data_IF_788532231990
#
_entry.id   IF_788532231990
#
_cell.length_a   1.000
_cell.length_b   1.000
_cell.length_c   1.000
_cell.angle_alpha   90.00
_cell.angle_beta   90.00
_cell.angle_gamma   90.00
#
_symmetry.space_group_name_H-M   'P 1'
#
loop_
_entity.id
_entity.type
_entity.pdbx_description
1 polymer ?
#
# COMPACT_ATOMS: atom_id res chain seq x y z
N UNK A 1 28.22 -86.55 -19.60
CA UNK A 1 26.72 -86.83 -18.59
C UNK A 1 25.84 -85.99 -17.81
N UNK A 2 24.57 -86.00 -18.08
CA UNK A 2 24.17 -84.72 -17.21
C UNK A 2 23.56 -85.03 -15.57
N UNK A 3 23.76 -83.55 -15.15
CA UNK A 3 22.24 -83.31 -14.27
C UNK A 3 22.25 -82.48 -13.21
N UNK A 4 21.89 -81.06 -13.76
CA UNK A 4 20.55 -80.67 -12.33
C UNK A 4 21.15 -79.68 -11.46
N UNK A 5 20.45 -78.45 -11.77
CA UNK A 5 20.25 -76.67 -11.26
C UNK A 5 20.07 -77.07 -9.52
N UNK A 6 20.37 -76.15 -8.68
CA UNK A 6 18.90 -75.17 -8.64
C UNK A 6 19.70 -73.66 -7.96
N UNK A 7 18.92 -72.55 -9.24
CA UNK A 7 17.90 -71.71 -8.81
C UNK A 7 17.79 -71.11 -7.76
N UNK A 8 18.06 -69.57 -8.04
CA UNK A 8 17.18 -68.20 -7.64
C UNK A 8 17.86 -67.74 -6.49
N UNK A 9 17.70 -66.29 -5.72
CA UNK A 9 17.79 -65.18 -6.72
C UNK A 9 18.84 -64.00 -5.82
N UNK A 10 18.80 -63.05 -6.32
CA UNK A 10 19.36 -61.89 -5.44
C UNK A 10 18.25 -60.49 -6.00
N UNK A 11 17.51 -59.77 -5.78
CA UNK A 11 16.81 -58.97 -5.47
C UNK A 11 17.62 -57.27 -5.23
N UNK A 12 17.96 -56.86 -6.51
CA UNK A 12 18.33 -55.38 -5.71
C UNK A 12 17.68 -54.19 -6.51
N UNK A 13 16.65 -53.98 -4.75
CA UNK A 13 16.12 -53.01 -4.67
C UNK A 13 16.48 -51.60 -4.79
N UNK A 14 16.09 -50.77 -6.07
CA UNK A 14 16.11 -49.20 -6.51
C UNK A 14 15.45 -48.43 -5.26
N UNK A 15 15.99 -48.23 -4.28
CA UNK A 15 14.83 -46.39 -3.33
C UNK A 15 15.49 -45.21 -4.40
N UNK A 16 14.08 -44.85 -5.43
CA UNK A 16 13.49 -44.03 -5.43
C UNK A 16 13.19 -42.86 -5.01
N UNK A 17 14.17 -41.98 -4.36
CA UNK A 17 13.54 -40.67 -3.22
C UNK A 17 12.73 -39.70 -4.02
N UNK A 18 11.73 -39.82 -4.16
CA UNK A 18 10.40 -39.08 -4.73
C UNK A 18 10.89 -37.69 -3.49
N UNK A 19 11.89 -36.63 -4.50
CA UNK A 19 11.51 -35.40 -3.58
C UNK A 19 10.55 -34.44 -4.08
N UNK A 20 9.30 -34.50 -3.54
CA UNK A 20 7.54 -33.46 -3.60
C UNK A 20 8.66 -31.91 -3.09
N UNK A 21 8.87 -32.30 -4.75
CA UNK A 21 8.80 -30.22 -5.06
C UNK A 21 7.41 -29.79 -4.65
N UNK A 22 7.52 -29.12 -3.11
CA UNK A 22 6.18 -28.63 -2.76
C UNK A 22 5.85 -26.97 -4.02
N UNK A 23 4.94 -26.57 -4.63
CA UNK A 23 5.20 -25.66 -5.34
C UNK A 23 4.73 -24.65 -4.49
N UNK A 24 5.29 -23.15 -5.00
CA UNK A 24 5.69 -21.90 -3.90
C UNK A 24 4.39 -21.65 -4.27
N UNK A 25 3.54 -21.43 -2.65
CA UNK A 25 2.45 -20.59 -2.43
C UNK A 25 2.16 -19.32 -3.36
N UNK A 26 1.35 -19.01 -4.26
CA UNK A 26 1.45 -18.11 -4.68
C UNK A 26 0.52 -17.27 -3.72
N UNK A 27 1.25 -15.94 -3.59
CA UNK A 27 0.39 -15.28 -2.54
C UNK A 27 -0.76 -14.61 -2.93
N UNK A 28 -2.17 -14.74 -2.82
CA UNK A 28 -3.16 -14.49 -3.21
C UNK A 28 -2.91 -12.59 -3.32
N UNK A 29 -3.44 -12.13 -4.16
CA UNK A 29 -3.33 -10.96 -4.27
C UNK A 29 -4.52 -10.30 -3.45
N UNK A 30 -4.11 -8.89 -3.26
CA UNK A 30 -5.44 -8.35 -1.70
C UNK A 30 -6.19 -7.90 -2.59
N UNK A 31 -7.67 -8.26 -1.90
CA UNK A 31 -8.71 -8.28 -2.24
C UNK A 31 -9.18 -6.42 -1.97
N UNK A 32 -8.92 -5.61 -3.02
CA UNK A 32 -9.14 -4.36 -2.88
C UNK A 32 -10.71 -3.85 -2.98
N UNK A 33 -10.75 -3.07 -1.62
CA UNK A 33 -12.13 -2.72 -1.48
C UNK A 33 -12.51 -1.32 -1.77
N UNK A 34 -12.87 -1.02 -3.07
CA UNK A 34 -12.66 0.21 -3.78
C UNK A 34 -14.07 1.46 -2.90
N UNK A 35 -13.75 2.53 -3.20
CA UNK A 35 -14.69 3.66 -2.40
C UNK A 35 -15.84 3.42 -3.47
N UNK A 36 -16.13 2.96 -4.46
CA UNK A 36 -16.71 3.18 -5.97
C UNK A 36 -17.60 1.81 -5.91
N UNK A 37 -17.16 1.23 -4.97
CA UNK A 37 -18.40 -0.07 -4.69
C UNK A 37 -19.30 0.10 -3.58
N UNK A 38 -18.79 1.40 -2.85
CA UNK A 38 -19.87 1.92 -1.41
C UNK A 38 -21.29 1.71 -2.23
N UNK A 39 -21.84 0.62 -0.87
CA UNK A 39 -23.20 0.38 -0.63
C UNK A 39 -24.27 1.45 -0.52
N UNK A 40 -23.26 1.96 1.23
CA UNK A 40 -24.34 2.75 2.23
C UNK A 40 -23.14 3.42 2.90
N UNK A 41 -23.43 4.98 3.16
CA UNK A 41 -22.65 5.62 4.03
C UNK A 41 -23.52 6.27 5.46
N UNK A 42 -22.89 6.06 6.82
CA UNK A 42 -24.03 6.97 7.15
C UNK A 42 -22.98 7.04 8.47
N UNK A 43 -23.51 9.15 8.55
CA UNK A 43 -22.31 9.68 9.17
C UNK A 43 -23.64 10.41 10.70
N UNK A 44 -23.11 10.16 11.90
CA UNK A 44 -23.48 10.70 13.05
C UNK A 44 -23.02 11.59 13.48
N UNK A 45 -23.39 12.95 13.39
CA UNK A 45 -22.42 13.93 14.57
C UNK A 45 -22.60 14.28 15.84
N UNK A 46 -21.84 14.25 16.71
CA UNK A 46 -22.38 14.40 18.00
C UNK A 46 -21.55 15.53 18.87
N UNK A 47 -22.60 16.36 19.94
CA UNK A 47 -22.14 17.62 20.08
C UNK A 47 -20.38 17.46 20.81
N UNK A 48 -19.67 18.12 20.73
CA UNK A 48 -18.33 18.24 20.99
C UNK A 48 -17.55 17.50 19.34
N UNK A 49 -18.33 17.68 18.32
CA UNK A 49 -16.86 17.41 17.42
C UNK A 49 -16.30 16.27 16.86
N UNK A 50 -17.12 14.78 17.35
CA UNK A 50 -16.77 13.67 17.07
C UNK A 50 -17.82 13.47 15.98
N UNK A 51 -17.53 12.03 15.11
CA UNK A 51 -18.63 11.84 14.38
C UNK A 51 -18.08 10.16 14.22
N UNK A 52 -19.49 9.57 14.48
CA UNK A 52 -19.47 7.74 14.12
C UNK A 52 -19.97 7.90 12.47
N UNK A 53 -18.92 7.44 11.91
CA UNK A 53 -18.85 6.78 10.17
C UNK A 53 -19.12 5.16 10.46
N UNK A 54 -20.45 4.97 9.08
CA UNK A 54 -20.58 3.35 8.99
C UNK A 54 -20.17 3.45 7.69
N UNK A 55 -19.43 3.05 7.10
CA UNK A 55 -19.36 2.95 5.26
C UNK A 55 -18.98 1.30 5.19
N UNK A 56 -20.45 1.01 4.01
CA UNK A 56 -20.38 0.05 4.06
C UNK A 56 -20.17 -0.31 2.16
N UNK A 57 -19.05 -1.44 2.29
CA UNK A 57 -18.65 -1.39 0.72
C UNK A 57 -18.95 -2.76 0.44
N UNK A 58 -19.42 -3.31 -0.87
CA UNK A 58 -19.29 -4.43 -1.78
C UNK A 58 -17.79 -5.31 -2.10
N UNK A 59 -17.50 -6.21 -1.84
CA UNK A 59 -16.32 -7.26 -2.07
C UNK A 59 -16.36 -8.34 -2.52
N UNK A 60 -15.78 -8.61 -3.96
CA UNK A 60 -15.87 -10.40 -4.21
C UNK A 60 -14.89 -10.70 -3.61
N UNK A 61 -15.00 -11.50 -2.19
CA UNK A 61 -14.06 -12.33 -1.32
C UNK A 61 -13.76 -13.95 -2.10
N UNK A 62 -12.77 -14.19 -2.13
CA UNK A 62 -12.17 -15.94 -2.53
C UNK A 62 -12.44 -17.12 -1.15
N UNK A 63 -12.93 -17.75 -1.82
CA UNK A 63 -12.92 -19.25 -0.39
C UNK A 63 -11.87 -19.18 0.54
N UNK A 64 -11.91 -18.87 1.74
CA UNK A 64 -10.50 -20.07 2.46
C UNK A 64 -10.28 -18.02 2.76
N UNK A 65 -8.89 -17.67 3.10
CA UNK A 65 -8.10 -17.05 3.83
C UNK A 65 -7.52 -15.88 2.66
N UNK A 66 -7.38 -14.99 3.22
CA UNK A 66 -7.87 -13.44 1.96
C UNK A 66 -6.99 -11.96 2.90
N UNK A 67 -6.63 -11.12 1.94
CA UNK A 67 -6.72 -9.70 2.49
C UNK A 67 -7.15 -9.03 1.98
N UNK A 68 -7.62 -8.03 2.74
CA UNK A 68 -8.40 -6.86 2.24
C UNK A 68 -7.51 -5.67 2.29
N UNK A 69 -7.64 -4.82 1.45
CA UNK A 69 -6.81 -3.24 1.26
C UNK A 69 -8.26 -2.36 0.78
N UNK A 70 -8.47 -1.87 2.05
CA UNK A 70 -9.88 -0.63 2.12
C UNK A 70 -8.89 0.43 1.98
N UNK A 71 -9.45 1.09 0.86
CA UNK A 71 -8.95 2.27 -0.07
C UNK A 71 -9.95 3.23 0.41
N UNK A 72 -9.27 4.77 0.16
CA UNK A 72 -9.55 5.91 -0.10
C UNK A 72 -10.46 6.10 1.14
N UNK A 73 -9.80 6.17 2.43
CA UNK A 73 -10.41 6.37 3.91
C UNK A 73 -9.73 8.04 4.41
N UNK A 74 -10.62 8.58 5.11
CA UNK A 74 -10.10 10.05 5.68
C UNK A 74 -9.16 10.03 6.86
N UNK A 75 -8.05 10.99 6.25
CA UNK A 75 -6.94 10.62 7.82
C UNK A 75 -7.70 11.47 9.07
N UNK A 76 -8.60 11.65 9.23
CA UNK A 76 -9.55 11.69 10.45
C UNK A 76 -10.12 10.85 11.20
N UNK A 77 -10.01 9.43 10.84
CA UNK A 77 -10.35 8.67 11.58
C UNK A 77 -9.93 8.08 12.82
N UNK A 78 -10.36 8.03 13.62
CA UNK A 78 -9.33 7.11 14.98
C UNK A 78 -8.63 6.18 14.75
N UNK A 79 -7.48 5.31 14.30
CA UNK A 79 -7.02 4.12 13.93
C UNK A 79 -7.59 3.49 15.12
N UNK A 80 -8.01 3.74 16.57
CA UNK A 80 -7.59 2.79 17.34
C UNK A 80 -9.00 2.45 18.04
N UNK A 81 -9.93 2.82 17.05
CA UNK A 81 -11.55 2.81 17.08
C UNK A 81 -11.93 2.09 15.94
N UNK A 82 -10.99 2.06 15.29
CA UNK A 82 -11.66 1.11 13.68
C UNK A 82 -11.85 -0.50 13.93
N UNK A 83 -13.56 -0.59 13.44
CA UNK A 83 -13.73 -1.78 13.00
C UNK A 83 -13.99 -2.35 11.91
N UNK A 84 -13.84 -3.42 11.60
CA UNK A 84 -14.20 -4.44 10.27
C UNK A 84 -15.08 -5.53 10.14
N UNK A 85 -16.45 -5.55 10.16
CA UNK A 85 -17.29 -6.81 9.95
C UNK A 85 -17.44 -6.85 8.27
N UNK A 86 -17.69 -8.83 8.15
CA UNK A 86 -17.91 -8.80 6.61
C UNK A 86 -18.93 -9.51 7.24
N UNK A 87 -20.22 -9.63 5.96
CA UNK A 87 -21.19 -10.55 6.15
C UNK A 87 -20.71 -11.98 6.02
N UNK A 88 -21.15 -13.02 6.97
CA UNK A 88 -20.84 -14.51 6.82
C UNK A 88 -18.82 -14.57 6.74
N UNK A 89 -17.91 -13.77 7.31
CA UNK A 89 -16.83 -14.26 7.08
C UNK A 89 -15.80 -13.79 8.25
N UNK A 90 -15.14 -14.31 8.57
CA UNK A 90 -14.04 -13.64 10.11
C UNK A 90 -13.37 -12.64 9.78
N UNK A 91 -13.11 -11.63 9.99
CA UNK A 91 -12.20 -10.08 10.13
C UNK A 91 -11.59 -10.59 11.61
N UNK A 92 -10.23 -10.39 10.86
CA UNK A 92 -8.77 -10.26 12.01
C UNK A 92 -8.68 -8.86 12.40
N UNK A 93 -7.37 -8.51 13.13
CA UNK A 93 -6.81 -7.16 13.30
C UNK A 93 -6.31 -6.14 12.15
N UNK A 94 -7.15 -4.85 12.41
CA UNK A 94 -6.81 -3.92 10.79
C UNK A 94 -5.36 -3.09 11.25
N UNK A 95 -4.77 -3.48 10.08
CA UNK A 95 -3.77 -2.73 10.05
C UNK A 95 -3.54 -1.11 9.36
N UNK A 96 -3.56 0.00 10.18
CA UNK A 96 -3.74 1.51 9.35
C UNK A 96 -2.46 1.61 8.68
N UNK A 97 -2.87 2.20 7.81
CA UNK A 97 -1.34 2.93 6.53
C UNK A 97 -2.11 4.03 6.15
N UNK A 98 -1.80 5.27 6.99
CA UNK A 98 -1.88 6.91 6.85
C UNK A 98 -1.29 7.35 5.29
N UNK A 99 -2.21 8.32 4.78
CA UNK A 99 -1.47 8.73 3.53
C UNK A 99 -0.40 9.43 3.88
N UNK A 100 0.94 9.40 3.53
CA UNK A 100 2.09 10.44 4.08
C UNK A 100 2.39 10.82 3.01
N UNK A 101 1.89 11.49 1.92
CA UNK A 101 1.98 12.90 0.90
C UNK A 101 1.34 13.80 2.03
N UNK A 102 2.82 14.53 2.14
CA UNK A 102 2.45 15.87 3.00
C UNK A 102 3.48 17.07 2.12
N UNK A 103 3.09 17.94 2.25
CA UNK A 103 4.17 19.45 1.32
C UNK A 103 5.38 19.23 2.08
N UNK A 104 5.58 19.06 3.22
CA UNK A 104 6.82 18.65 4.10
C UNK A 104 7.54 17.44 3.78
N UNK A 105 6.52 16.11 3.83
CA UNK A 105 7.54 15.03 2.97
C UNK A 105 7.75 15.09 1.85
N UNK A 106 7.29 16.00 1.06
CA UNK A 106 7.51 15.91 -0.68
C UNK A 106 9.26 16.60 -0.29
N UNK A 107 9.46 17.70 0.50
CA UNK A 107 10.45 18.82 0.85
C UNK A 107 11.43 17.91 1.41
N UNK A 108 11.32 16.99 2.24
CA UNK A 108 12.31 16.38 2.62
C UNK A 108 12.50 15.28 1.73
N UNK A 109 11.92 14.76 0.85
CA UNK A 109 12.30 13.64 -0.02
C UNK A 109 12.91 13.89 -1.13
N UNK A 110 12.71 15.48 -1.48
CA UNK A 110 13.46 15.93 -2.60
C UNK A 110 14.76 16.26 -2.15
N UNK A 111 15.47 16.42 -0.94
CA UNK A 111 16.30 16.82 -0.26
C UNK A 111 17.84 16.19 -1.18
N UNK A 112 18.83 16.89 -1.33
CA UNK A 112 19.50 15.51 -2.52
C UNK A 112 19.12 15.66 -3.74
N UNK A 113 17.84 15.99 -4.24
CA UNK A 113 16.84 16.10 -5.61
C UNK A 113 17.32 16.52 -6.45
N UNK A 114 16.65 16.75 -7.72
CA UNK A 114 15.75 18.03 -8.57
C UNK A 114 14.85 18.55 -8.11
N UNK A 115 14.86 19.72 -8.42
CA UNK A 115 14.24 20.96 -8.44
C UNK A 115 13.89 21.72 -9.35
N UNK A 116 12.81 22.49 -9.50
CA UNK A 116 12.60 23.45 -10.39
C UNK A 116 12.31 24.80 -9.52
N UNK A 117 12.59 25.86 -9.48
CA UNK A 117 12.91 27.27 -9.01
C UNK A 117 12.28 27.98 -9.87
N UNK A 118 10.95 28.63 -9.66
CA UNK A 118 10.36 30.06 -10.49
C UNK A 118 10.52 31.22 -10.00
N UNK A 119 11.30 31.92 -11.10
CA UNK A 119 11.92 33.03 -10.80
C UNK A 119 10.60 33.69 -11.27
N UNK A 120 10.57 35.03 -10.39
CA UNK A 120 9.56 36.09 -10.71
C UNK A 120 10.26 37.53 -10.98
N UNK A 121 11.02 37.62 -10.97
CA UNK A 121 11.89 38.97 -11.48
C UNK A 121 11.35 39.53 -12.64
N UNK A 122 11.22 38.74 -13.52
CA UNK A 122 10.90 39.30 -15.31
C UNK A 122 9.51 39.15 -14.90
N UNK A 123 8.04 40.10 -16.16
CA UNK A 123 7.04 39.90 -16.43
C UNK A 123 6.87 38.44 -16.87
N UNK A 124 8.11 37.76 -17.31
CA UNK A 124 7.28 36.83 -17.25
C UNK A 124 8.58 35.35 -16.70
N UNK A 125 7.45 34.61 -15.90
CA UNK A 125 7.90 33.64 -14.91
C UNK A 125 8.90 32.29 -15.61
N UNK A 126 10.24 32.40 -15.30
CA UNK A 126 11.54 31.84 -15.78
C UNK A 126 11.59 30.33 -15.00
N UNK A 127 11.47 29.23 -15.24
CA UNK A 127 11.99 28.26 -14.73
C UNK A 127 13.39 27.66 -14.43
N UNK A 128 13.98 27.75 -13.46
CA UNK A 128 15.43 27.19 -13.27
C UNK A 128 15.80 26.67 -12.64
N UNK A 129 16.36 25.12 -13.43
CA UNK A 129 16.51 23.79 -12.42
C UNK A 129 17.60 23.90 -11.73
N UNK A 130 17.47 23.49 -10.58
CA UNK A 130 18.48 22.84 -9.50
C UNK A 130 18.30 21.48 -8.90
N UNK A 131 19.08 21.59 -7.42
CA UNK A 131 19.26 20.60 -6.48
C UNK A 131 19.38 21.39 -5.26
N UNK A 132 18.38 20.81 -4.14
CA UNK A 132 17.84 21.42 -3.17
C UNK A 132 18.85 20.31 -2.04
N UNK A 133 19.55 21.36 -1.79
CA UNK A 133 20.68 20.84 -1.14
C UNK A 133 20.65 21.13 0.71
N UNK A 134 19.63 22.04 0.90
CA UNK A 134 19.50 22.02 2.45
C UNK A 134 18.04 22.45 2.90
N UNK A 135 17.51 21.56 4.01
CA UNK A 135 16.68 22.88 4.02
C UNK A 135 16.48 23.66 5.67
N UNK A 136 16.33 25.04 5.62
CA UNK A 136 16.52 25.68 6.88
C UNK A 136 15.42 26.67 7.30
N UNK A 137 15.76 28.04 7.60
CA UNK A 137 14.15 28.74 7.19
C UNK A 137 14.34 29.06 6.02
N UNK A 138 14.91 28.82 5.45
CA UNK A 138 14.85 28.85 3.83
C UNK A 138 15.69 28.11 2.97
N UNK A 139 14.66 26.89 1.59
CA UNK A 139 15.08 26.37 0.97
C UNK A 139 16.20 26.66 0.06
N UNK A 140 17.36 25.64 0.53
CA UNK A 140 18.55 26.44 -0.53
C UNK A 140 18.79 25.04 -1.48
N UNK A 141 19.00 26.18 -2.99
CA UNK A 141 18.93 25.24 -3.65
C UNK A 141 20.05 25.66 -5.01
N UNK A 142 20.70 24.56 -4.74
CA UNK A 142 22.20 24.65 -6.17
C UNK A 142 21.51 24.67 -7.36
N UNK A 143 21.98 26.16 -8.22
CA UNK A 143 22.09 26.08 -9.51
C UNK A 143 23.08 25.29 -10.44
N UNK A 144 23.04 25.07 -11.89
CA UNK A 144 23.76 24.35 -12.81
C UNK A 144 25.25 25.35 -13.15
N UNK A 145 24.98 26.73 -12.38
CA UNK A 145 26.18 27.50 -12.71
C UNK A 145 27.08 27.79 -11.08
N UNK A 146 27.25 26.59 -9.96
CA UNK A 146 27.27 26.59 -8.51
C UNK A 146 26.83 27.78 -7.95
N UNK A 147 25.97 28.31 -8.18
CA UNK A 147 25.06 29.34 -7.32
C UNK A 147 24.34 28.65 -6.10
N UNK A 148 24.53 29.04 -4.96
CA UNK A 148 23.73 28.50 -3.67
C UNK A 148 22.59 29.45 -3.06
N UNK A 149 21.45 29.89 -3.32
CA UNK A 149 20.44 30.83 -3.64
C UNK A 149 19.04 30.43 -2.21
N UNK A 150 18.70 31.16 -1.47
CA UNK A 150 17.99 30.86 -0.97
C UNK A 150 16.36 31.03 -1.47
N UNK A 151 15.43 30.05 -1.38
CA UNK A 151 14.27 30.36 -2.14
C UNK A 151 13.29 29.76 -1.07
N UNK A 152 12.00 30.63 -1.39
CA UNK A 152 10.84 29.91 -0.87
C UNK A 152 10.10 28.79 -1.39
N UNK A 153 8.82 28.27 -0.50
CA UNK A 153 8.25 27.05 -0.84
C UNK A 153 7.30 27.46 -1.99
N UNK A 154 7.05 28.50 -2.28
CA UNK A 154 6.01 29.22 -3.42
C UNK A 154 7.31 29.25 -4.87
N UNK A 155 8.11 29.09 -4.74
CA UNK A 155 8.82 29.25 -5.68
C UNK A 155 9.59 27.72 -6.80
N UNK A 156 9.46 26.87 -5.44
CA UNK A 156 9.77 25.57 -5.88
C UNK A 156 8.52 24.76 -6.45
N UNK A 157 8.93 23.88 -7.73
CA UNK A 157 8.26 23.22 -7.98
C UNK A 157 9.20 21.58 -8.37
N UNK A 158 8.56 20.62 -8.18
CA UNK A 158 8.73 19.35 -8.12
C UNK A 158 8.74 18.71 -9.22
N UNK A 159 9.72 18.21 -10.05
CA UNK A 159 9.61 17.75 -11.32
C UNK A 159 8.91 16.19 -11.09
N UNK A 160 8.64 15.35 -10.19
CA UNK A 160 8.33 14.25 -10.34
C UNK A 160 7.64 14.13 -8.57
N UNK A 161 6.60 13.24 -8.49
CA UNK A 161 6.03 12.83 -7.21
C UNK A 161 6.96 11.72 -6.99
N UNK A 162 7.53 11.67 -5.83
CA UNK A 162 8.30 10.49 -4.92
C UNK A 162 7.63 9.10 -4.83
N UNK A 163 7.66 8.04 -5.49
CA UNK A 163 6.83 6.77 -5.70
C UNK A 163 6.96 6.03 -4.39
N UNK A 164 7.22 6.55 -3.12
CA UNK A 164 7.23 5.91 -1.98
C UNK A 164 6.22 6.83 -1.49
N UNK A 165 5.81 8.11 -1.45
CA UNK A 165 4.81 8.66 -0.83
C UNK A 165 3.31 8.60 -1.26
N UNK A 166 2.50 8.16 -0.58
CA UNK A 166 1.22 7.58 -0.85
C UNK A 166 0.15 9.04 -0.75
N UNK A 167 -0.81 9.23 -1.11
CA UNK A 167 -1.77 9.91 -1.39
C UNK A 167 -2.77 9.51 -0.91
N UNK A 168 -3.17 8.29 -0.52
CA UNK A 168 -4.24 7.29 -0.25
C UNK A 168 -4.17 7.12 1.07
N UNK A 169 -4.80 7.48 2.40
CA UNK A 169 -5.02 6.55 3.42
C UNK A 169 -5.79 4.82 3.19
N UNK A 170 -5.61 3.99 3.66
CA UNK A 170 -6.13 2.69 3.46
C UNK A 170 -5.89 1.79 4.91
N UNK A 171 -6.84 0.79 5.04
CA UNK A 171 -6.67 0.25 5.66
C UNK A 171 -6.68 -1.47 5.31
N UNK A 172 -5.50 -2.32 6.23
CA UNK A 172 -5.44 -3.72 5.79
C UNK A 172 -6.33 -4.61 6.81
N UNK A 173 -6.78 -5.41 6.18
CA UNK A 173 -7.91 -6.76 7.29
C UNK A 173 -7.34 -7.98 6.25
N UNK A 174 -6.85 -9.16 7.69
CA UNK A 174 -6.96 -10.54 7.05
C UNK A 174 -8.81 -10.73 7.28
N UNK A 175 -9.13 -11.43 6.11
CA UNK A 175 -10.32 -11.92 6.16
C UNK A 175 -10.18 -13.70 5.95
N UNK A 176 -11.26 -14.65 6.35
CA UNK A 176 -11.50 -15.53 6.06
C UNK A 176 -13.11 -16.00 6.08
N UNK A 177 -12.97 -16.15 4.84
CA UNK A 177 -14.51 -16.61 4.42
C UNK A 177 -14.62 -18.31 4.08
N UNK A 178 -15.71 -18.47 4.22
CA UNK A 178 -16.06 -20.27 3.94
C UNK A 178 -16.68 -20.27 2.46
N UNK A 179 -16.77 -19.57 1.59
CA UNK A 179 -16.96 -19.77 0.12
C UNK A 179 -16.98 -18.57 -0.03
N UNK A 180 -16.63 -18.47 -1.95
CA UNK A 180 -16.14 -17.63 -2.91
C UNK A 180 -17.79 -16.85 -2.98
N UNK A 181 -17.54 -15.61 -2.75
CA UNK A 181 -18.56 -14.73 -3.14
C UNK A 181 -18.67 -13.33 -3.09
N UNK A 182 -19.61 -12.71 -3.33
CA UNK A 182 -19.97 -10.81 -3.11
C UNK A 182 -20.34 -10.67 -1.62
N UNK A 183 -20.05 -9.83 -0.89
CA UNK A 183 -20.14 -9.60 0.54
C UNK A 183 -20.12 -8.24 1.22
N UNK A 184 -21.18 -7.98 1.74
CA UNK A 184 -20.81 -6.68 2.15
C UNK A 184 -19.79 -6.66 3.31
N UNK A 185 -19.41 -5.54 3.23
CA UNK A 185 -18.05 -5.48 4.33
C UNK A 185 -18.64 -3.95 5.09
N UNK A 186 -18.33 -4.18 6.04
CA UNK A 186 -18.41 -2.37 6.77
C UNK A 186 -17.77 -2.39 7.83
N UNK A 187 -16.93 -0.99 7.40
CA UNK A 187 -16.22 -0.18 8.08
C UNK A 187 -16.95 0.47 9.44
N UNK A 188 -16.46 0.71 10.59
CA UNK A 188 -16.97 1.74 11.49
C UNK A 188 -15.84 2.31 12.65
#
# INVERSE_FOLDING_TARGET
MALRTPVLPAFAAALAVCLTASPPAAAAEPVAVLSATRSALAVTVYQGGFALVRDTRRAGLPAGASTLTYTDLIAGLDPATLDLAASDAQVGDIAWQPATLSAEALIRRALGGPVQVIDWSDDNATRRPGTLVAITDSYLVRFADGSVEAVDFSQLVFPTLPADLTTETLALAGVTAPAAGMRDLTLS
#
